data_IF_831206676105
#
_entry.id   IF_831206676105
#
_cell.length_a   1.000
_cell.length_b   1.000
_cell.length_c   1.000
_cell.angle_alpha   90.00
_cell.angle_beta   90.00
_cell.angle_gamma   90.00
#
_symmetry.space_group_name_H-M   'P 1'
#
loop_
_entity.id
_entity.type
_entity.pdbx_description
1 polymer ?
#
# COMPACT_ATOMS: atom_id res chain seq x y z
N UNK A 1 -0.96 -3.05 10.99
CA UNK A 1 -0.24 -3.16 11.96
C UNK A 1 -0.03 -1.72 12.14
N UNK A 2 0.76 -2.06 13.88
CA UNK A 2 0.90 -0.36 14.74
C UNK A 2 2.33 -0.47 15.27
N UNK A 3 2.78 0.71 14.98
CA UNK A 3 3.79 1.40 15.21
C UNK A 3 4.24 2.46 16.25
N UNK A 4 5.20 2.94 16.52
CA UNK A 4 5.64 4.21 17.43
C UNK A 4 5.50 5.43 16.21
N UNK A 5 5.64 5.17 14.80
CA UNK A 5 6.00 6.05 13.84
C UNK A 5 4.74 6.28 12.74
N UNK A 6 3.69 4.95 13.24
CA UNK A 6 2.83 4.32 12.08
C UNK A 6 3.51 2.68 11.80
N UNK A 7 2.70 2.16 11.60
CA UNK A 7 2.33 0.61 11.15
C UNK A 7 2.20 0.31 9.08
N UNK A 8 3.14 -0.26 8.69
CA UNK A 8 2.03 -0.91 7.87
C UNK A 8 0.47 -1.43 7.87
N UNK A 9 0.03 -0.89 6.62
CA UNK A 9 -1.10 -1.40 6.22
C UNK A 9 -1.47 -2.88 6.20
N UNK A 10 -2.77 -3.11 6.43
CA UNK A 10 -3.20 -4.64 5.74
C UNK A 10 -3.12 -4.68 4.39
N UNK A 11 -2.55 -6.00 3.80
CA UNK A 11 -2.37 -6.04 2.41
C UNK A 11 -2.98 -7.80 2.30
N UNK A 12 -4.26 -7.44 1.47
CA UNK A 12 -5.36 -8.96 1.14
C UNK A 12 -4.95 -9.38 -0.22
N UNK A 13 -4.70 -10.51 -0.75
CA UNK A 13 -5.24 -11.06 -1.97
C UNK A 13 -6.25 -11.92 -2.07
N UNK A 14 -7.36 -12.08 -2.79
CA UNK A 14 -8.23 -12.70 -2.78
C UNK A 14 -8.36 -13.11 -4.64
N UNK A 15 -8.25 -14.62 -4.40
CA UNK A 15 -9.08 -15.09 -5.56
C UNK A 15 -10.19 -15.94 -5.73
N UNK A 16 -11.52 -15.62 -5.54
CA UNK A 16 -12.39 -16.64 -5.30
C UNK A 16 -13.42 -15.92 -6.46
N UNK A 17 -13.91 -17.14 -7.01
CA UNK A 17 -14.92 -17.23 -8.43
C UNK A 17 -16.73 -17.22 -7.88
N UNK A 18 -16.02 -17.83 -6.53
CA UNK A 18 -18.14 -17.78 -6.04
C UNK A 18 -18.32 -16.94 -4.74
N UNK A 19 -18.24 -15.76 -4.91
CA UNK A 19 -18.34 -14.85 -3.62
C UNK A 19 -19.83 -14.86 -4.08
N UNK A 20 -20.75 -14.41 -2.90
CA UNK A 20 -21.79 -14.13 -2.23
C UNK A 20 -21.80 -12.26 -2.37
N UNK A 21 -22.33 -11.93 -2.80
CA UNK A 21 -22.60 -10.35 -2.75
C UNK A 21 -22.57 -9.63 -1.54
N UNK A 22 -22.71 -10.37 -0.55
CA UNK A 22 -23.00 -10.15 1.11
C UNK A 22 -21.08 -9.83 1.61
N UNK A 23 -20.64 -10.61 0.87
CA UNK A 23 -19.94 -11.02 2.21
C UNK A 23 -18.62 -9.87 1.90
N UNK A 24 -18.12 -8.99 3.17
CA UNK A 24 -17.50 -7.64 3.59
C UNK A 24 -16.35 -8.15 3.34
N UNK A 25 -15.36 -7.28 2.88
CA UNK A 25 -13.73 -7.74 3.39
C UNK A 25 -13.14 -6.36 3.91
N UNK A 26 -13.00 -5.92 4.59
CA UNK A 26 -12.15 -4.89 5.14
C UNK A 26 -10.50 -5.02 5.53
N UNK A 27 -9.74 -3.95 4.90
CA UNK A 27 -8.26 -3.83 5.16
C UNK A 27 -8.20 -2.48 5.88
N UNK A 28 -7.30 -2.44 6.87
CA UNK A 28 -7.05 -1.14 7.44
C UNK A 28 -5.91 -0.57 7.37
N UNK A 29 -5.91 0.57 7.68
CA UNK A 29 -4.33 1.43 7.23
C UNK A 29 -3.41 0.85 8.89
N UNK A 30 -2.32 1.04 8.94
CA UNK A 30 -1.56 1.09 10.03
C UNK A 30 -1.47 2.10 11.08
N UNK A 31 -2.11 2.14 11.96
CA UNK A 31 -1.86 2.95 13.59
C UNK A 31 -0.34 3.44 14.15
N UNK A 32 -0.29 4.51 14.12
CA UNK A 32 0.86 5.06 15.17
C UNK A 32 0.42 5.23 16.15
N UNK A 33 0.67 4.86 17.14
CA UNK A 33 0.96 5.19 18.90
C UNK A 33 1.53 6.57 19.18
N UNK A 34 2.43 6.96 18.37
CA UNK A 34 2.78 8.35 18.39
C UNK A 34 1.91 9.44 17.95
N UNK A 35 1.36 9.32 16.96
CA UNK A 35 0.12 10.32 16.71
C UNK A 35 -1.13 9.90 16.32
N UNK A 36 -1.85 10.02 17.33
CA UNK A 36 -3.00 9.07 17.24
C UNK A 36 -4.08 9.45 15.81
N UNK A 37 -3.71 10.84 15.68
CA UNK A 37 -4.31 11.22 14.36
C UNK A 37 -3.86 11.19 12.57
N UNK A 38 -3.06 10.61 12.72
CA UNK A 38 -2.08 10.07 11.80
C UNK A 38 -1.54 8.49 11.74
N UNK A 39 -2.57 7.83 10.67
CA UNK A 39 -1.88 6.34 10.31
C UNK A 39 -1.12 6.53 9.72
N UNK A 40 -0.03 5.29 9.86
CA UNK A 40 0.89 4.74 8.95
C UNK A 40 0.17 4.39 7.62
N UNK A 41 0.71 3.55 7.22
CA UNK A 41 0.36 2.78 5.69
C UNK A 41 -1.24 2.37 5.63
N UNK A 42 -1.52 2.70 4.27
CA UNK A 42 -2.98 2.10 4.24
C UNK A 42 -3.34 0.97 3.90
N UNK A 43 -4.31 0.19 4.16
CA UNK A 43 -4.91 -1.13 3.77
C UNK A 43 -5.44 -1.43 2.33
N UNK A 44 -4.55 -2.58 1.95
CA UNK A 44 -5.19 -3.27 0.34
C UNK A 44 -5.28 -4.03 0.27
N UNK A 45 -6.76 -4.31 -0.60
CA UNK A 45 -7.16 -5.29 -1.00
C UNK A 45 -7.46 -5.81 -2.50
N UNK A 46 -6.53 -6.17 -2.92
CA UNK A 46 -6.67 -7.04 -4.51
C UNK A 46 -7.80 -8.32 -5.01
N UNK A 47 -8.95 -7.82 -5.71
CA UNK A 47 -9.42 -8.45 -5.84
C UNK A 47 -9.05 -9.31 -7.20
N UNK A 48 -8.31 -10.41 -7.26
CA UNK A 48 -8.19 -11.13 -8.61
C UNK A 48 -9.19 -11.57 -10.12
N UNK A 49 -10.53 -11.45 -9.61
CA UNK A 49 -11.64 -12.06 -10.71
C UNK A 49 -12.44 -10.36 -11.29
N UNK A 50 -12.44 -9.25 -10.57
CA UNK A 50 -12.60 -7.95 -11.15
C UNK A 50 -11.26 -6.92 -11.60
N UNK A 51 -10.16 -7.86 -11.15
CA UNK A 51 -8.82 -7.25 -10.98
C UNK A 51 -8.49 -5.73 -10.79
N UNK A 52 -9.74 -5.75 -9.60
CA UNK A 52 -9.60 -4.54 -8.18
C UNK A 52 -8.83 -4.24 -7.69
N UNK A 53 -8.33 -3.16 -7.24
CA UNK A 53 -7.67 -2.54 -6.21
C UNK A 53 -8.25 -1.75 -5.01
N UNK A 54 -8.55 -2.19 -4.08
CA UNK A 54 -8.77 -0.98 -3.13
C UNK A 54 -8.16 -0.83 -1.97
N UNK A 55 -8.06 0.67 -2.08
CA UNK A 55 -7.23 1.20 -1.02
C UNK A 55 -7.89 1.72 0.34
N UNK A 56 -7.59 1.71 1.63
CA UNK A 56 -8.47 1.94 2.29
C UNK A 56 -7.54 2.36 3.72
N UNK A 57 -7.98 3.63 4.13
CA UNK A 57 -7.27 4.10 5.18
C UNK A 57 -8.00 4.18 6.47
N UNK A 58 -9.64 3.56 6.90
CA UNK A 58 -10.54 3.98 7.90
C UNK A 58 -10.77 5.03 8.28
N UNK A 59 -10.67 6.10 7.04
CA UNK A 59 -10.94 7.56 7.60
C UNK A 59 -9.97 8.09 8.71
N UNK A 60 -8.77 7.75 8.73
CA UNK A 60 -7.63 7.95 9.06
C UNK A 60 -7.08 9.01 8.18
N UNK A 61 -6.49 10.31 8.42
CA UNK A 61 -5.75 10.52 7.53
C UNK A 61 -3.90 9.85 7.76
N UNK A 62 -3.17 10.01 6.45
CA UNK A 62 -2.22 9.64 6.81
C UNK A 62 -1.21 11.00 5.73
N UNK A 63 -0.18 11.41 6.68
CA UNK A 63 0.98 12.07 5.78
C UNK A 63 2.07 11.51 5.11
N UNK A 64 1.58 9.73 5.48
CA UNK A 64 3.47 9.04 4.80
C UNK A 64 2.32 8.22 3.49
N UNK A 65 3.30 8.09 2.55
CA UNK A 65 2.90 7.39 1.15
C UNK A 65 2.67 6.37 1.14
N UNK A 66 1.61 5.42 0.96
CA UNK A 66 1.78 4.43 0.92
C UNK A 66 2.26 3.37 -0.53
N UNK A 67 3.44 2.52 -0.46
CA UNK A 67 4.13 2.31 -1.96
C UNK A 67 3.70 0.82 -1.58
N UNK A 68 3.10 0.37 -3.15
CA UNK A 68 2.49 -0.51 -4.12
C UNK A 68 4.07 -0.92 -4.27
N UNK A 69 4.55 -2.07 -3.46
CA UNK A 69 6.06 -2.43 -4.28
C UNK A 69 5.88 -4.07 -4.31
N UNK A 70 4.93 -4.43 -4.23
CA UNK A 70 4.51 -6.47 -4.20
C UNK A 70 3.36 -6.63 -5.24
N UNK A 71 3.00 -5.59 -5.60
CA UNK A 71 1.66 -6.40 -6.38
C UNK A 71 1.94 -7.13 -8.23
N UNK A 72 1.25 -7.76 -8.84
CA UNK A 72 1.81 -8.51 -9.94
C UNK A 72 1.63 -7.67 -11.08
N UNK A 73 3.33 -7.77 -11.52
CA UNK A 73 3.19 -6.71 -13.05
C UNK A 73 2.54 -7.29 -14.19
N UNK A 74 1.33 -8.44 -14.12
CA UNK A 74 0.49 -8.64 -14.80
C UNK A 74 -0.56 -10.35 -13.94
N UNK A 75 -2.12 -9.70 -14.29
CA UNK A 75 -2.34 -9.09 -15.29
C UNK A 75 -2.84 -7.68 -14.37
N UNK A 76 -2.57 -6.56 -14.92
CA UNK A 76 -2.79 -4.68 -14.71
C UNK A 76 -4.13 -4.92 -14.46
N UNK A 77 -4.03 -4.17 -12.68
CA UNK A 77 -5.05 -4.04 -12.57
C UNK A 77 -6.30 -2.74 -13.32
N UNK A 78 -7.22 -3.10 -13.37
CA UNK A 78 -8.19 -2.69 -13.93
C UNK A 78 -9.44 -1.10 -13.65
N UNK A 79 -9.16 -1.85 -12.25
CA UNK A 79 -10.10 -0.83 -11.61
C UNK A 79 -9.41 -0.46 -9.89
N UNK A 80 -9.08 1.01 -9.81
CA UNK A 80 -8.01 1.46 -8.56
C UNK A 80 -9.72 2.52 -7.98
N UNK A 81 -9.45 1.64 -6.45
CA UNK A 81 -10.67 2.42 -5.69
C UNK A 81 -10.12 3.08 -4.43
N UNK A 82 -9.77 4.31 -4.44
CA UNK A 82 -9.01 5.21 -3.26
C UNK A 82 -10.33 5.63 -2.03
N UNK A 83 -10.52 5.22 -0.88
CA UNK A 83 -11.26 4.76 0.00
C UNK A 83 -10.91 6.01 1.44
N UNK A 84 -12.03 6.58 1.91
CA UNK A 84 -11.61 6.82 3.67
C UNK A 84 -10.33 7.43 3.16
N UNK A 85 -9.92 8.51 3.38
CA UNK A 85 -8.22 8.80 3.24
C UNK A 85 -7.20 8.34 2.72
N UNK A 86 -7.33 7.40 2.08
CA UNK A 86 -6.38 6.47 1.49
C UNK A 86 -5.56 7.39 0.63
N UNK A 87 -3.97 7.10 0.75
CA UNK A 87 -3.54 7.67 -0.47
C UNK A 87 -2.43 6.73 -0.83
N UNK A 88 -1.95 6.68 -2.20
CA UNK A 88 -1.17 5.24 -2.37
C UNK A 88 0.04 5.95 -3.52
N UNK A 89 0.93 5.18 -3.42
CA UNK A 89 1.94 5.72 -4.57
C UNK A 89 2.34 3.99 -5.02
N UNK A 90 2.32 4.10 -6.66
CA UNK A 90 2.79 2.90 -7.93
C UNK A 90 4.13 3.46 -8.47
N UNK A 91 5.22 3.11 -8.04
CA UNK A 91 6.20 2.70 -8.72
C UNK A 91 5.97 3.02 -9.66
N UNK A 92 6.33 3.81 -10.71
CA UNK A 92 6.84 3.48 -12.51
C UNK A 92 7.49 2.48 -12.46
N UNK A 93 7.06 1.36 -13.52
CA UNK A 93 7.97 0.13 -13.72
C UNK A 93 9.26 0.69 -14.25
N UNK A 94 9.68 1.40 -14.86
CA UNK A 94 10.88 2.28 -15.21
C UNK A 94 11.34 3.12 -14.31
N UNK A 95 12.03 3.15 -13.24
CA UNK A 95 12.98 4.08 -11.94
C UNK A 95 13.96 2.64 -11.81
N UNK A 96 14.94 2.36 -13.00
CA UNK A 96 16.57 2.05 -13.01
C UNK A 96 17.25 2.84 -12.47
N UNK A 97 17.18 3.38 -10.87
CA UNK A 97 18.37 4.02 -10.45
C UNK A 97 20.03 3.19 -10.63
N UNK A 98 20.56 3.52 -11.24
CA UNK A 98 22.17 2.85 -11.24
C UNK A 98 22.65 4.06 -10.86
N UNK A 99 23.40 3.77 -9.57
CA UNK A 99 24.49 4.43 -9.15
C UNK A 99 25.68 4.08 -9.55
N UNK A 100 26.74 4.53 -10.11
CA UNK A 100 27.68 4.29 -10.37
C UNK A 100 28.88 5.24 -9.61
N UNK A 101 29.41 4.50 -8.93
CA UNK A 101 30.47 4.97 -7.66
C UNK A 101 30.37 6.35 -7.41
N UNK A 102 31.11 6.69 -5.65
CA UNK A 102 32.66 6.87 -5.69
C UNK A 102 32.78 6.56 -4.07
N UNK A 103 33.40 5.79 -3.83
CA UNK A 103 34.24 5.57 -2.58
C UNK A 103 35.41 6.39 -2.31
N UNK A 104 35.01 7.83 -1.80
CA UNK A 104 36.73 8.50 -1.91
C UNK A 104 37.51 8.24 -0.51
N UNK A 105 38.63 7.52 -0.77
CA UNK A 105 39.42 7.38 0.83
C UNK A 105 39.89 8.37 0.67
N UNK A 106 40.25 8.79 1.78
CA UNK A 106 41.19 10.26 2.36
C UNK A 106 41.70 9.21 3.12
N UNK A 107 43.04 9.34 2.63
CA UNK A 107 44.43 9.13 3.74
C UNK A 107 45.05 10.19 3.84
N UNK A 108 44.97 9.95 5.54
CA UNK A 108 45.53 11.38 6.29
C UNK A 108 47.15 11.86 6.00
#
# INVERSE_FOLDING_TARGET
>A
GNGLAGGGGGRVSINVFSRHDDTQIFVHGGMSSGCPDNAGAAGTLYDAVPKSLDVNNNNMSTQTDTLLLDFPNQPLWTNVNIRNHAKVVVPLLWSRVQVYNVLQYYND
#
